data_IF_602740204360
#
_entry.id   IF_602740204360
#
_cell.length_a   1.000
_cell.length_b   1.000
_cell.length_c   1.000
_cell.angle_alpha   90.00
_cell.angle_beta   90.00
_cell.angle_gamma   90.00
#
_symmetry.space_group_name_H-M   'P 1'
#
loop_
_entity.id
_entity.type
_entity.pdbx_description
1 polymer ?
#
# COMPACT_ATOMS: atom_id res chain seq x y z
N UNK A 1 13.92 -13.74 -45.60
CA UNK A 1 15.42 -13.21 -44.21
C UNK A 1 14.49 -12.09 -43.69
N UNK A 2 14.38 -11.33 -44.92
CA UNK A 2 13.74 -9.72 -44.07
C UNK A 2 12.78 -10.30 -43.06
N UNK A 3 11.46 -10.64 -43.77
CA UNK A 3 10.19 -11.09 -43.10
C UNK A 3 10.66 -11.77 -41.60
N UNK A 4 11.21 -13.06 -42.17
CA UNK A 4 11.30 -13.44 -40.25
C UNK A 4 12.42 -12.75 -39.53
N UNK A 5 13.10 -11.68 -40.05
CA UNK A 5 14.06 -10.70 -38.74
C UNK A 5 12.84 -9.91 -38.48
N UNK A 6 12.15 -9.27 -39.48
CA UNK A 6 11.05 -8.35 -38.43
C UNK A 6 9.81 -8.75 -37.89
N UNK A 7 9.58 -10.09 -37.66
CA UNK A 7 8.84 -10.90 -36.75
C UNK A 7 9.84 -11.36 -35.34
N UNK A 8 10.91 -11.20 -36.00
CA UNK A 8 12.00 -11.75 -34.44
C UNK A 8 11.84 -10.72 -33.66
N UNK A 9 12.45 -9.08 -34.69
CA UNK A 9 11.96 -7.80 -33.70
C UNK A 9 11.18 -7.79 -33.07
N UNK A 10 9.16 -7.69 -33.53
CA UNK A 10 8.70 -7.62 -32.74
C UNK A 10 8.06 -8.64 -31.79
N UNK A 11 8.33 -9.47 -31.94
CA UNK A 11 8.07 -10.60 -30.42
C UNK A 11 9.01 -10.03 -29.81
N UNK A 12 10.85 -9.45 -29.80
CA UNK A 12 11.00 -8.58 -28.87
C UNK A 12 10.64 -7.73 -28.67
N UNK A 13 10.47 -6.67 -29.13
CA UNK A 13 9.65 -5.67 -28.59
C UNK A 13 8.72 -5.62 -27.94
N UNK A 14 7.50 -6.93 -28.32
CA UNK A 14 6.47 -7.51 -27.21
C UNK A 14 6.94 -8.01 -25.87
N UNK A 15 7.92 -8.70 -25.94
CA UNK A 15 8.31 -9.25 -24.79
C UNK A 15 9.07 -8.45 -24.10
N UNK A 16 9.65 -7.24 -24.10
CA UNK A 16 10.01 -6.33 -23.24
C UNK A 16 9.13 -5.48 -22.98
N UNK A 17 8.45 -5.24 -23.55
CA UNK A 17 7.07 -4.21 -23.11
C UNK A 17 6.17 -4.97 -22.43
N UNK A 18 5.71 -6.27 -22.81
CA UNK A 18 5.14 -6.98 -21.81
C UNK A 18 5.35 -7.32 -20.18
N UNK A 19 7.34 -7.37 -20.03
CA UNK A 19 7.86 -7.46 -19.08
C UNK A 19 7.50 -5.84 -18.40
N UNK A 20 7.97 -4.69 -19.09
CA UNK A 20 7.95 -3.34 -18.55
C UNK A 20 6.97 -3.34 -17.80
N UNK A 21 5.36 -3.78 -18.47
CA UNK A 21 4.26 -3.65 -17.62
C UNK A 21 3.77 -4.46 -16.76
N UNK A 22 4.12 -5.77 -16.49
CA UNK A 22 4.34 -6.76 -14.99
C UNK A 22 5.43 -6.28 -14.11
N UNK A 23 6.21 -6.08 -14.20
CA UNK A 23 7.12 -5.71 -13.45
C UNK A 23 7.55 -4.12 -12.67
N UNK A 24 7.37 -3.73 -13.94
CA UNK A 24 7.24 -1.93 -13.41
C UNK A 24 5.88 -0.93 -13.17
N UNK A 25 4.71 -1.51 -13.41
CA UNK A 25 3.37 -0.74 -12.82
C UNK A 25 2.80 -1.50 -11.39
N UNK A 26 2.81 -1.26 -10.16
CA UNK A 26 2.32 -1.28 -9.15
C UNK A 26 1.31 -2.02 -9.19
N UNK A 27 0.48 -2.93 -9.12
CA UNK A 27 -1.31 -2.88 -8.53
C UNK A 27 -1.52 -1.97 -7.15
N UNK A 28 -2.58 -1.47 -7.36
CA UNK A 28 -3.42 -0.03 -7.14
C UNK A 28 -4.73 0.03 -6.79
N UNK A 29 -5.02 -0.24 -5.68
CA UNK A 29 -6.50 -0.02 -5.66
C UNK A 29 -6.43 1.19 -3.85
N UNK A 30 -7.84 1.55 -4.11
CA UNK A 30 -8.17 2.47 -2.58
C UNK A 30 -8.92 1.99 -1.87
N UNK A 31 -9.03 1.43 -0.52
CA UNK A 31 -9.77 0.72 0.55
C UNK A 31 -9.97 1.69 1.43
N UNK A 32 -11.12 1.28 2.24
CA UNK A 32 -11.56 2.26 3.30
C UNK A 32 -11.02 1.18 4.57
N UNK A 33 -10.12 2.16 5.01
CA UNK A 33 -9.69 1.67 6.61
C UNK A 33 -10.62 2.41 7.49
N UNK A 34 -11.04 1.20 8.68
CA UNK A 34 -12.05 1.45 9.52
C UNK A 34 -10.65 1.18 11.14
N UNK A 35 -11.01 2.05 11.83
CA UNK A 35 -10.88 2.46 13.12
C UNK A 35 -11.61 1.96 14.24
N UNK A 36 -11.69 1.19 15.16
CA UNK A 36 -12.61 0.86 16.25
C UNK A 36 -11.80 0.98 17.40
N UNK A 37 -12.66 1.67 18.63
CA UNK A 37 -11.82 2.06 19.61
C UNK A 37 -13.00 2.01 20.63
N UNK A 38 -12.67 0.54 21.27
CA UNK A 38 -13.94 0.53 22.73
C UNK A 38 -13.39 1.10 24.17
N UNK A 39 -14.20 2.10 24.56
CA UNK A 39 -13.55 2.82 25.55
C UNK A 39 -15.02 2.57 26.43
N UNK A 40 -14.95 2.48 27.98
CA UNK A 40 -15.83 1.81 28.85
C UNK A 40 -17.10 1.24 28.06
N UNK A 41 -16.90 0.19 27.37
CA UNK A 41 -17.76 -0.79 26.59
C UNK A 41 -18.96 0.07 25.60
N UNK A 42 -18.03 1.45 25.18
CA UNK A 42 -18.80 1.41 24.01
C UNK A 42 -18.08 2.20 23.04
N UNK A 43 -18.10 1.90 22.20
CA UNK A 43 -17.43 1.76 20.56
C UNK A 43 -17.54 2.99 19.99
N UNK A 44 -16.13 3.60 19.37
CA UNK A 44 -15.98 4.53 18.84
C UNK A 44 -15.33 4.26 17.90
N UNK A 45 -16.15 5.12 16.45
CA UNK A 45 -14.95 4.53 15.44
C UNK A 45 -14.69 5.73 14.34
N UNK A 46 -13.62 5.67 13.96
CA UNK A 46 -12.90 6.19 12.21
C UNK A 46 -12.95 6.14 11.36
N UNK A 47 -12.88 6.51 10.07
CA UNK A 47 -12.69 5.83 8.71
C UNK A 47 -11.33 6.85 8.54
N UNK A 48 -10.51 6.54 7.34
CA UNK A 48 -10.24 7.28 5.83
C UNK A 48 -10.33 6.13 5.09
N UNK A 49 -9.94 6.89 3.55
CA UNK A 49 -9.65 6.11 2.57
C UNK A 49 -7.93 6.14 2.19
N UNK A 50 -7.72 4.76 2.37
CA UNK A 50 -6.37 4.53 1.95
C UNK A 50 -5.69 3.78 0.62
N UNK A 51 -4.79 4.35 0.07
CA UNK A 51 -4.22 3.40 -1.65
C UNK A 51 -3.61 2.61 -1.06
N UNK A 52 -3.47 1.45 -1.50
CA UNK A 52 -2.62 0.25 -1.03
C UNK A 52 -1.90 0.14 -2.27
N UNK A 53 -0.59 -0.47 -2.52
CA UNK A 53 0.45 -0.71 -3.73
C UNK A 53 0.78 -2.01 -3.32
N UNK A 54 0.81 -2.66 -4.49
CA UNK A 54 1.42 -4.23 -4.09
C UNK A 54 2.40 -4.52 -5.78
N UNK A 55 3.55 -4.63 -5.80
CA UNK A 55 4.33 -4.88 -6.59
C UNK A 55 4.91 -6.62 -6.38
N UNK A 56 5.78 -7.03 -7.27
CA UNK A 56 6.37 -7.94 -7.57
C UNK A 56 8.00 -7.50 -7.36
N UNK A 57 8.68 -8.25 -6.92
CA UNK A 57 10.17 -8.42 -6.84
C UNK A 57 10.90 -8.33 -8.25
N UNK A 58 11.53 -7.62 -9.01
CA UNK A 58 12.44 -7.72 -10.37
C UNK A 58 12.74 -9.04 -10.30
N UNK A 59 12.47 -10.12 -11.18
CA UNK A 59 13.08 -11.39 -11.56
C UNK A 59 14.33 -11.63 -11.33
N UNK A 60 15.26 -10.47 -11.92
CA UNK A 60 16.83 -10.20 -11.63
C UNK A 60 17.19 -10.72 -9.96
N UNK A 61 16.19 -10.01 -8.84
CA UNK A 61 16.79 -9.69 -8.30
C UNK A 61 15.87 -11.03 -7.04
N UNK A 62 14.82 -11.77 -7.64
CA UNK A 62 14.34 -12.74 -7.25
C UNK A 62 15.14 -14.14 -6.67
N UNK A 63 15.24 -14.07 -5.31
CA UNK A 63 16.13 -14.61 -4.04
C UNK A 63 16.94 -14.18 -3.92
N UNK A 64 16.95 -12.54 -3.92
CA UNK A 64 18.22 -11.60 -3.13
C UNK A 64 17.51 -11.27 -2.14
N UNK A 65 15.96 -11.49 -2.06
CA UNK A 65 15.22 -10.76 -0.93
C UNK A 65 13.48 -11.10 -0.83
N UNK A 66 12.70 -10.38 -0.12
CA UNK A 66 11.73 -10.50 -0.67
C UNK A 66 10.54 -10.94 -1.80
N UNK A 67 9.94 -11.82 -2.29
CA UNK A 67 9.32 -11.59 -3.68
C UNK A 67 8.32 -10.90 -3.97
N UNK A 68 7.79 -10.59 -2.93
CA UNK A 68 6.37 -9.31 -3.19
C UNK A 68 6.77 -7.65 -1.79
N UNK A 69 6.41 -7.14 -2.50
CA UNK A 69 6.38 -5.92 -1.82
C UNK A 69 4.97 -4.73 -1.81
N UNK A 70 4.43 -4.11 0.03
CA UNK A 70 3.48 -3.81 0.30
C UNK A 70 3.29 -2.84 0.88
N UNK A 71 3.06 -1.73 0.10
CA UNK A 71 2.43 -0.43 0.74
C UNK A 71 1.11 0.34 0.89
N UNK A 72 1.17 0.92 1.98
CA UNK A 72 -0.02 1.67 1.95
C UNK A 72 0.38 3.47 2.02
N UNK A 73 -0.11 4.21 1.65
CA UNK A 73 -0.38 5.68 1.53
C UNK A 73 -2.26 6.38 1.49
N UNK A 74 -1.89 7.34 2.63
CA UNK A 74 -3.76 8.01 2.73
C UNK A 74 -3.57 9.10 3.86
N UNK A 75 -4.68 9.44 3.77
CA UNK A 75 -4.42 10.12 5.21
C UNK A 75 -5.03 9.29 6.31
N UNK A 76 -4.44 10.15 7.60
CA UNK A 76 -5.00 9.57 8.68
C UNK A 76 -6.04 9.42 9.26
N UNK A 77 -6.77 7.53 9.79
CA UNK A 77 -7.88 7.87 10.57
C UNK A 77 -7.89 8.64 11.61
N UNK A 78 -9.00 9.01 12.07
CA UNK A 78 -9.25 10.23 13.52
C UNK A 78 -10.47 9.33 13.95
N UNK A 79 -10.43 9.23 15.46
CA UNK A 79 -11.39 8.82 16.23
C UNK A 79 -11.99 10.15 17.25
N UNK A 80 -12.85 10.34 17.24
CA UNK A 80 -13.02 11.15 18.72
C UNK A 80 -13.61 10.13 19.73
N UNK A 81 -12.74 10.45 20.37
CA UNK A 81 -12.97 9.73 22.00
C UNK A 81 -14.15 10.43 23.25
N UNK A 82 -14.50 9.58 24.26
CA UNK A 82 -15.19 10.90 24.77
C UNK A 82 -14.26 11.85 26.03
N UNK A 83 -14.85 12.96 26.12
CA UNK A 83 -14.18 14.34 26.50
C UNK A 83 -13.33 14.85 25.18
N UNK A 84 -12.69 16.07 25.71
CA UNK A 84 -11.82 16.54 24.49
C UNK A 84 -10.72 15.45 24.40
N UNK A 85 -10.83 14.64 23.73
CA UNK A 85 -9.59 13.78 23.53
C UNK A 85 -10.14 13.02 21.81
N UNK A 86 -8.88 12.58 21.19
CA UNK A 86 -8.82 12.05 19.43
C UNK A 86 -7.90 11.78 19.58
N UNK A 87 -8.18 10.34 18.99
CA UNK A 87 -6.61 9.15 18.53
C UNK A 87 -6.68 9.16 16.96
N UNK A 88 -5.50 9.57 16.78
CA UNK A 88 -5.22 9.08 15.18
C UNK A 88 -4.54 8.17 14.87
N UNK A 89 -4.81 7.22 13.67
CA UNK A 89 -3.91 6.09 13.49
C UNK A 89 -3.54 6.84 12.22
N UNK A 90 -2.08 7.12 12.62
CA UNK A 90 -1.30 7.43 11.56
C UNK A 90 -0.78 6.19 10.78
N UNK A 91 -1.03 6.08 9.26
CA UNK A 91 -0.01 5.53 8.31
C UNK A 91 1.18 5.15 8.43
N UNK A 92 2.36 4.00 9.26
CA UNK A 92 3.39 3.96 9.21
C UNK A 92 3.82 3.50 7.85
N UNK A 93 4.79 3.96 7.44
CA UNK A 93 6.30 3.33 6.56
C UNK A 93 6.47 2.19 7.56
N UNK A 94 6.13 0.98 7.46
CA UNK A 94 7.29 0.14 7.66
C UNK A 94 8.01 -0.78 7.06
N UNK A 95 9.19 -1.19 7.11
CA UNK A 95 10.43 -1.88 5.99
C UNK A 95 9.46 -2.89 5.25
N UNK A 96 9.58 -3.15 4.25
CA UNK A 96 8.78 -3.41 2.89
C UNK A 96 8.09 -4.74 2.80
N UNK A 97 8.92 -5.62 4.04
CA UNK A 97 8.40 -6.99 4.50
C UNK A 97 7.14 -6.93 5.38
N UNK A 98 7.05 -6.12 6.36
CA UNK A 98 5.56 -6.09 7.12
C UNK A 98 4.85 -5.92 7.08
N UNK A 99 3.95 -5.58 5.71
CA UNK A 99 3.07 -5.07 5.40
C UNK A 99 2.55 -3.64 5.95
N UNK A 100 1.02 -3.20 5.90
CA UNK A 100 1.08 -2.16 6.17
C UNK A 100 0.81 -2.00 7.34
N UNK A 101 1.79 -0.75 8.07
CA UNK A 101 1.73 -0.91 9.40
C UNK A 101 0.95 0.74 10.01
N UNK A 102 0.22 0.55 11.08
CA UNK A 102 -0.48 1.44 11.22
C UNK A 102 0.27 1.93 13.06
N UNK A 103 0.13 2.88 13.22
CA UNK A 103 0.59 3.55 14.63
C UNK A 103 -0.62 4.55 14.89
N UNK A 104 -0.74 3.99 16.15
CA UNK A 104 -1.94 4.95 16.56
C UNK A 104 -0.94 6.00 17.67
N UNK A 105 -1.80 7.37 17.65
CA UNK A 105 -1.16 8.45 18.65
C UNK A 105 -2.76 8.70 19.18
N UNK A 106 -2.64 9.03 20.69
CA UNK A 106 -3.53 9.71 21.46
C UNK A 106 -3.43 11.57 22.03
N UNK A 107 -4.10 12.29 20.98
CA UNK A 107 -3.82 13.45 21.83
C UNK A 107 -5.03 14.13 22.41
N UNK A 108 -4.48 14.70 23.42
CA UNK A 108 -5.73 15.74 24.26
C UNK A 108 -5.84 16.68 23.73
N UNK A 109 -7.22 17.42 23.67
CA UNK A 109 -7.31 18.51 22.42
C UNK A 109 -6.86 19.80 23.41
N UNK A 110 -6.04 20.49 23.18
CA UNK A 110 -5.61 21.87 23.54
C UNK A 110 -6.69 22.96 23.42
N UNK A 111 -7.46 23.43 24.62
CA UNK A 111 -8.16 24.44 24.15
C UNK A 111 -7.55 25.82 23.77
#
# INVERSE_FOLDING_TARGET
MKRTILIVVLALIAASVAYCQHFWFPYTWHQKMTVEVEVDDQLYTGSSVVKVTVSDSDPLTKGLGFSMQFGATGEAAFVELPGPRYLFALLGGGPPDSGPQTNAINILRAC
#
